data_IF_449838669749
#
_entry.id   IF_449838669749
#
_cell.length_a   1.000
_cell.length_b   1.000
_cell.length_c   1.000
_cell.angle_alpha   90.00
_cell.angle_beta   90.00
_cell.angle_gamma   90.00
#
_symmetry.space_group_name_H-M   'P 1'
#
loop_
_entity.id
_entity.type
_entity.pdbx_description
1 polymer ?
#
# COMPACT_ATOMS: atom_id res chain seq x y z
N UNK A 1 -11.83 -14.19 -60.34
CA UNK A 1 -10.90 -13.46 -60.18
C UNK A 1 -10.33 -13.43 -58.44
N UNK A 2 -10.00 -13.89 -58.21
CA UNK A 2 -8.46 -13.83 -57.74
C UNK A 2 -7.85 -13.12 -56.46
N UNK A 3 -8.56 -13.39 -54.94
CA UNK A 3 -7.55 -13.00 -53.43
C UNK A 3 -6.30 -13.35 -53.65
N UNK A 4 -4.91 -12.47 -53.23
CA UNK A 4 -4.05 -12.96 -52.34
C UNK A 4 -3.57 -13.67 -50.96
N UNK A 5 -3.53 -14.44 -50.93
CA UNK A 5 -2.76 -15.31 -50.45
C UNK A 5 -1.18 -15.22 -50.10
N UNK A 6 -0.46 -14.88 -49.18
CA UNK A 6 0.68 -15.06 -48.69
C UNK A 6 1.53 -14.52 -47.52
N UNK A 7 1.79 -15.23 -46.85
CA UNK A 7 2.30 -16.46 -45.73
C UNK A 7 2.21 -17.01 -44.46
N UNK A 8 2.11 -18.11 -43.83
CA UNK A 8 2.45 -18.23 -42.58
C UNK A 8 3.91 -18.24 -42.46
N UNK A 9 4.19 -17.88 -41.56
CA UNK A 9 5.50 -18.27 -40.82
C UNK A 9 5.73 -19.11 -40.18
N UNK A 10 5.69 -20.39 -39.38
CA UNK A 10 5.96 -21.02 -38.75
C UNK A 10 7.11 -21.45 -38.26
N UNK A 11 7.84 -20.94 -36.90
CA UNK A 11 9.06 -21.24 -36.74
C UNK A 11 8.26 -22.68 -35.06
N UNK A 12 9.18 -23.25 -35.21
CA UNK A 12 9.17 -24.04 -34.35
C UNK A 12 10.26 -24.69 -34.10
N UNK A 13 10.89 -25.17 -32.77
CA UNK A 13 12.12 -25.58 -32.10
C UNK A 13 12.24 -24.73 -31.11
N UNK A 14 12.78 -25.16 -29.78
CA UNK A 14 12.48 -26.07 -28.83
C UNK A 14 13.26 -26.17 -27.67
N UNK A 15 12.34 -26.80 -26.41
CA UNK A 15 13.25 -27.34 -25.10
C UNK A 15 14.19 -26.04 -24.37
N UNK A 16 14.15 -25.65 -23.09
CA UNK A 16 15.49 -25.84 -22.06
C UNK A 16 14.28 -25.75 -20.54
N UNK A 17 14.04 -26.87 -20.09
CA UNK A 17 13.12 -26.56 -18.96
C UNK A 17 14.19 -26.40 -17.49
N UNK A 18 13.51 -26.72 -16.36
CA UNK A 18 13.55 -25.79 -15.25
C UNK A 18 14.99 -26.15 -14.03
N UNK A 19 15.18 -24.92 -13.13
CA UNK A 19 16.45 -25.10 -12.30
C UNK A 19 16.01 -23.98 -11.42
N UNK A 20 15.18 -24.73 -10.22
CA UNK A 20 15.00 -24.11 -8.85
C UNK A 20 16.86 -23.67 -8.25
N UNK A 21 16.88 -22.60 -7.44
CA UNK A 21 17.90 -22.65 -6.59
C UNK A 21 17.79 -22.10 -5.40
N UNK A 22 16.98 -23.20 -4.10
CA UNK A 22 16.63 -22.99 -3.00
C UNK A 22 18.31 -22.57 -2.50
N UNK A 23 18.04 -21.38 -1.48
CA UNK A 23 19.39 -21.58 -0.34
C UNK A 23 19.02 -22.14 0.66
N UNK A 24 20.22 -22.96 0.53
CA UNK A 24 20.50 -23.88 1.50
C UNK A 24 20.89 -23.63 3.01
N UNK A 25 20.74 -23.82 3.69
CA UNK A 25 21.45 -24.30 5.45
C UNK A 25 22.66 -24.72 5.33
N UNK A 26 23.49 -24.35 5.65
CA UNK A 26 24.78 -24.91 6.13
C UNK A 26 25.26 -24.88 7.75
N UNK A 27 24.79 -26.33 8.17
CA UNK A 27 25.49 -27.20 9.54
C UNK A 27 26.78 -27.26 8.91
N UNK A 28 27.80 -27.33 9.65
CA UNK A 28 29.01 -28.14 9.96
C UNK A 28 29.91 -27.15 10.55
N UNK A 29 30.35 -27.85 11.72
CA UNK A 29 31.78 -26.71 12.65
C UNK A 29 31.74 -27.13 14.41
N UNK A 30 31.92 -28.61 14.54
CA UNK A 30 32.31 -29.06 15.58
C UNK A 30 33.59 -29.14 16.02
N UNK A 31 34.18 -28.14 16.59
CA UNK A 31 35.35 -28.36 17.65
C UNK A 31 35.25 -28.33 18.56
N UNK A 32 35.68 -29.79 19.10
CA UNK A 32 36.03 -30.17 20.85
C UNK A 32 37.40 -30.02 21.26
N UNK A 33 37.33 -29.00 22.49
CA UNK A 33 38.39 -28.92 22.79
C UNK A 33 37.94 -29.08 24.78
N UNK A 34 38.35 -30.45 25.25
CA UNK A 34 38.18 -30.40 26.55
C UNK A 34 39.63 -29.70 27.64
N UNK A 35 39.19 -28.88 28.15
CA UNK A 35 40.47 -28.55 29.70
C UNK A 35 39.59 -28.49 30.26
N UNK A 36 40.32 -29.53 31.34
CA UNK A 36 39.60 -29.58 32.44
C UNK A 36 40.35 -28.41 33.71
N UNK A 37 39.54 -27.97 34.33
CA UNK A 37 40.29 -26.90 35.13
C UNK A 37 39.23 -26.62 36.35
N UNK A 38 39.31 -27.48 37.31
CA UNK A 38 38.58 -27.18 38.90
C UNK A 38 38.47 -25.94 39.15
N UNK A 39 37.55 -25.69 39.62
CA UNK A 39 37.57 -25.13 40.99
C UNK A 39 35.45 -25.28 41.44
N UNK A 40 35.82 -25.25 43.10
CA UNK A 40 34.45 -25.37 43.45
C UNK A 40 34.09 -24.57 43.88
N UNK A 41 32.64 -24.36 44.11
CA UNK A 41 32.34 -23.42 44.88
C UNK A 41 30.68 -23.08 44.64
N UNK A 42 29.59 -23.44 45.69
CA UNK A 42 28.22 -23.18 45.85
C UNK A 42 26.90 -23.07 44.95
N UNK A 43 26.11 -23.51 44.80
CA UNK A 43 24.69 -23.35 44.46
C UNK A 43 24.57 -22.15 45.19
N UNK A 44 24.06 -21.73 45.08
CA UNK A 44 22.89 -20.57 45.05
C UNK A 44 22.64 -19.46 44.30
N UNK A 45 22.44 -19.50 42.83
CA UNK A 45 21.62 -18.20 41.85
C UNK A 45 20.92 -18.98 40.94
N UNK A 46 19.79 -19.56 41.31
CA UNK A 46 18.51 -19.98 39.89
C UNK A 46 17.56 -19.12 40.29
N UNK A 47 17.64 -17.94 41.48
CA UNK A 47 16.58 -16.66 41.55
C UNK A 47 16.47 -15.78 40.82
N UNK A 48 17.09 -15.44 40.20
CA UNK A 48 17.70 -14.23 39.39
C UNK A 48 17.66 -13.63 37.99
N UNK A 49 17.10 -14.92 37.22
CA UNK A 49 16.45 -15.07 35.73
C UNK A 49 15.11 -14.58 35.82
N UNK A 50 14.31 -14.92 36.47
CA UNK A 50 12.74 -14.88 36.74
C UNK A 50 12.00 -13.39 36.45
N UNK A 51 13.19 -12.37 36.31
CA UNK A 51 12.58 -10.85 36.22
C UNK A 51 12.80 -10.37 35.25
N UNK A 52 13.35 -10.55 34.37
CA UNK A 52 13.54 -9.83 33.23
C UNK A 52 12.59 -10.39 31.99
N UNK A 53 11.64 -11.11 31.67
CA UNK A 53 11.35 -11.93 31.29
C UNK A 53 9.70 -11.75 31.03
N UNK A 54 9.29 -10.77 31.55
CA UNK A 54 8.03 -10.73 31.97
C UNK A 54 7.05 -9.01 31.86
N UNK A 55 7.73 -8.54 30.19
CA UNK A 55 6.81 -7.82 29.47
C UNK A 55 7.11 -8.12 28.15
N UNK A 56 6.40 -9.12 28.10
CA UNK A 56 5.47 -10.06 27.00
C UNK A 56 4.45 -9.73 26.85
N UNK A 57 3.94 -8.04 26.55
CA UNK A 57 3.04 -7.50 26.26
C UNK A 57 1.58 -8.99 26.03
N UNK A 58 0.92 -8.98 27.02
CA UNK A 58 -0.39 -9.52 27.02
C UNK A 58 -0.61 -9.14 25.38
N UNK A 59 -0.54 -10.04 24.41
CA UNK A 59 -1.84 -10.06 23.21
C UNK A 59 -2.87 -10.65 24.41
N UNK A 60 -4.02 -9.89 24.30
CA UNK A 60 -5.07 -10.23 24.90
C UNK A 60 -5.50 -11.87 23.78
N UNK A 61 -5.43 -12.86 24.54
CA UNK A 61 -6.26 -14.19 23.62
C UNK A 61 -7.44 -13.75 23.59
N UNK A 62 -8.25 -13.03 22.63
CA UNK A 62 -9.46 -12.44 22.00
C UNK A 62 -10.07 -13.87 21.07
N UNK A 63 -10.80 -14.73 21.47
CA UNK A 63 -11.42 -15.80 20.64
C UNK A 63 -12.46 -15.39 19.60
N UNK A 64 -12.64 -13.57 20.29
CA UNK A 64 -13.84 -13.16 19.47
C UNK A 64 -13.02 -12.94 18.26
N UNK A 65 -14.17 -13.11 17.07
CA UNK A 65 -14.02 -12.75 15.70
C UNK A 65 -13.51 -11.13 15.49
N UNK A 66 -12.32 -11.16 14.65
CA UNK A 66 -11.63 -9.66 14.69
C UNK A 66 -13.46 -8.63 13.40
N UNK A 67 -13.41 -7.65 14.82
CA UNK A 67 -14.63 -6.84 14.35
C UNK A 67 -14.51 -6.21 12.99
N UNK A 68 -14.84 -6.67 12.17
CA UNK A 68 -15.19 -6.31 10.69
C UNK A 68 -14.86 -4.88 10.62
N UNK A 69 -14.00 -4.19 9.57
CA UNK A 69 -14.63 -2.69 9.84
C UNK A 69 -15.13 -2.36 9.03
N UNK A 70 -15.76 -0.70 9.64
CA UNK A 70 -17.40 -0.36 8.94
C UNK A 70 -16.97 -0.24 7.54
N UNK A 71 -15.75 0.52 6.48
CA UNK A 71 -15.68 0.09 5.47
C UNK A 71 -16.34 -1.42 4.46
N UNK A 72 -15.39 -2.41 5.34
CA UNK A 72 -15.44 -3.95 4.96
C UNK A 72 -17.04 -3.89 5.26
N UNK A 73 -17.77 -3.92 6.43
CA UNK A 73 -19.56 -4.39 6.28
C UNK A 73 -20.39 -3.50 4.97
N UNK A 74 -20.09 -2.31 4.73
CA UNK A 74 -21.05 -1.72 3.83
C UNK A 74 -20.71 -1.45 2.59
N UNK A 75 -19.50 -0.79 2.73
CA UNK A 75 -18.57 -0.59 1.82
C UNK A 75 -18.58 -1.55 0.05
N UNK A 76 -18.35 -1.10 -0.61
CA UNK A 76 -18.27 -2.18 -2.05
C UNK A 76 -17.41 -1.55 -2.82
N UNK A 77 -16.88 -3.20 -3.86
CA UNK A 77 -15.73 -2.39 -4.90
C UNK A 77 -17.13 -1.94 -6.16
N UNK A 78 -16.53 -1.20 -6.48
CA UNK A 78 -16.88 -0.64 -7.53
C UNK A 78 -15.86 -0.02 -9.17
N UNK A 79 -16.80 -0.20 -9.94
CA UNK A 79 -15.85 0.59 -11.50
C UNK A 79 -16.12 1.65 -11.80
N UNK A 80 -15.42 3.06 -11.39
CA UNK A 80 -15.44 4.25 -12.04
C UNK A 80 -15.22 4.59 -13.00
N UNK A 81 -15.60 5.16 -13.61
CA UNK A 81 -15.51 5.91 -15.12
C UNK A 81 -14.97 7.37 -15.07
N UNK A 82 -13.25 7.42 -15.21
CA UNK A 82 -12.70 9.07 -15.24
C UNK A 82 -11.95 9.02 -16.69
N UNK A 83 -11.79 10.65 -16.96
CA UNK A 83 -10.99 10.84 -18.12
C UNK A 83 -9.54 10.35 -18.25
N UNK A 84 -9.08 10.08 -19.17
CA UNK A 84 -8.07 8.99 -19.50
C UNK A 84 -6.97 9.83 -19.09
N UNK A 85 -6.03 9.37 -18.31
CA UNK A 85 -4.58 9.57 -17.37
C UNK A 85 -3.88 8.33 -16.99
N UNK A 86 -3.34 7.93 -17.79
CA UNK A 86 -2.69 6.94 -17.69
C UNK A 86 -1.55 6.95 -16.57
N UNK A 87 -1.00 7.93 -16.37
CA UNK A 87 0.10 8.02 -15.47
C UNK A 87 -0.83 7.89 -13.79
N UNK A 88 -1.55 8.60 -13.90
CA UNK A 88 -2.54 8.80 -12.19
C UNK A 88 -3.23 7.51 -11.96
N UNK A 89 -3.78 6.25 -13.20
CA UNK A 89 -4.46 5.15 -13.05
C UNK A 89 -3.47 4.28 -12.71
N UNK A 90 -2.07 4.15 -13.52
CA UNK A 90 -0.91 3.25 -12.83
C UNK A 90 -0.70 3.71 -11.80
N UNK A 91 -0.34 4.79 -10.82
CA UNK A 91 -0.33 5.18 -9.54
C UNK A 91 -1.02 4.89 -8.52
N UNK A 92 -2.50 4.70 -8.69
CA UNK A 92 -3.49 4.40 -8.09
C UNK A 92 -3.02 2.92 -7.89
N UNK A 93 -3.31 2.11 -8.80
CA UNK A 93 -3.05 0.06 -8.65
C UNK A 93 -1.50 0.31 -8.32
N UNK A 94 -1.31 0.97 -8.22
CA UNK A 94 0.67 0.39 -7.04
C UNK A 94 0.13 0.54 -6.08
N UNK A 95 -0.64 1.72 -5.62
CA UNK A 95 -0.59 2.14 -4.11
C UNK A 95 -2.08 1.30 -3.39
N UNK A 96 -2.90 0.94 -4.49
CA UNK A 96 -3.72 0.21 -3.81
C UNK A 96 -4.07 -1.25 -3.83
N UNK A 97 -3.67 -1.76 -5.53
CA UNK A 97 -3.56 -2.90 -5.51
C UNK A 97 -4.97 -3.14 -7.12
N UNK A 98 -5.95 -2.04 -6.90
CA UNK A 98 -6.98 -1.75 -7.38
C UNK A 98 -6.74 -1.78 -9.15
N UNK A 99 -7.49 -2.82 -9.79
CA UNK A 99 -7.65 -2.86 -11.54
C UNK A 99 -7.90 -1.78 -12.02
N UNK A 100 -7.64 -1.26 -13.02
CA UNK A 100 -7.49 -0.39 -13.92
C UNK A 100 -7.84 -0.82 -15.44
N UNK A 101 -8.42 0.16 -16.31
CA UNK A 101 -8.33 -0.39 -17.67
C UNK A 101 -7.18 -0.10 -18.61
N UNK A 102 -6.31 -1.00 -18.36
CA UNK A 102 -4.61 -1.03 -19.39
C UNK A 102 -4.80 -0.83 -20.80
N UNK A 103 -6.33 -1.23 -21.46
CA UNK A 103 -6.47 -0.76 -22.96
C UNK A 103 -6.81 0.96 -23.14
N UNK A 104 -7.55 1.24 -22.73
CA UNK A 104 -9.07 2.36 -23.13
C UNK A 104 -8.11 3.31 -21.96
N UNK A 105 -8.05 3.31 -20.98
CA UNK A 105 -7.87 3.99 -20.30
C UNK A 105 -9.25 4.87 -19.21
N UNK A 106 -10.47 4.19 -19.28
CA UNK A 106 -11.22 4.83 -18.93
C UNK A 106 -12.35 4.82 -17.84
N UNK A 107 -11.45 3.55 -17.08
CA UNK A 107 -12.27 3.26 -15.62
C UNK A 107 -10.53 2.82 -14.52
N UNK A 108 -11.34 2.92 -13.60
CA UNK A 108 -10.48 2.22 -12.51
C UNK A 108 -11.30 1.54 -11.21
N UNK A 109 -10.90 0.93 -10.44
CA UNK A 109 -11.77 0.02 -9.56
C UNK A 109 -11.71 1.19 -8.31
N UNK A 110 -12.27 1.31 -7.70
CA UNK A 110 -12.65 2.31 -6.75
C UNK A 110 -13.55 0.96 -5.39
N UNK A 111 -13.23 1.85 -3.89
CA UNK A 111 -13.86 1.49 -3.12
C UNK A 111 -14.82 2.27 -2.31
N UNK A 112 -16.29 2.26 -3.25
CA UNK A 112 -17.79 2.83 -2.77
C UNK A 112 -17.48 2.79 -0.72
N UNK A 113 -18.01 3.53 -0.30
CA UNK A 113 -18.50 3.97 0.96
C UNK A 113 -19.17 4.76 1.35
N UNK A 114 -20.18 4.99 2.27
CA UNK A 114 -21.19 5.87 2.26
C UNK A 114 -21.29 6.54 1.54
N UNK A 115 -21.60 6.56 0.06
CA UNK A 115 -21.53 7.11 -1.40
C UNK A 115 -20.22 8.02 -1.64
N UNK A 116 -19.28 7.71 -1.14
CA UNK A 116 -17.63 8.44 -1.40
C UNK A 116 -17.27 7.06 -1.91
N UNK A 117 -16.52 7.07 -3.50
CA UNK A 117 -15.90 6.55 -3.79
C UNK A 117 -14.21 6.43 -3.48
N UNK A 118 -13.28 5.99 -2.58
CA UNK A 118 -12.26 6.05 -2.53
C UNK A 118 -11.27 5.05 -3.13
N UNK A 119 -9.80 5.73 -3.90
CA UNK A 119 -8.93 5.31 -4.89
C UNK A 119 -8.81 3.43 -4.27
N UNK A 120 -9.00 3.33 -3.31
CA UNK A 120 -8.49 1.73 -2.38
C UNK A 120 -8.67 1.74 -1.18
N UNK A 121 -8.61 0.53 -0.85
CA UNK A 121 -9.59 0.00 0.65
C UNK A 121 -8.02 -1.20 1.19
N UNK A 122 -7.54 -1.11 2.42
CA UNK A 122 -7.14 -2.36 3.21
C UNK A 122 -8.00 -2.92 4.34
N UNK A 123 -8.50 -3.67 4.34
CA UNK A 123 -9.63 -4.51 5.54
C UNK A 123 -8.73 -4.76 6.75
N UNK A 124 -7.40 -5.07 6.62
CA UNK A 124 -6.85 -5.32 7.70
C UNK A 124 -6.09 -4.05 8.44
N UNK A 125 -6.20 -3.28 8.06
CA UNK A 125 -5.69 -1.80 8.66
C UNK A 125 -7.26 -1.07 8.94
N UNK A 126 -8.20 -1.36 8.57
CA UNK A 126 -9.68 -0.75 8.16
C UNK A 126 -9.35 0.94 7.41
N UNK A 127 -8.54 0.49 6.47
CA UNK A 127 -7.81 2.16 6.14
C UNK A 127 -8.09 2.22 4.14
N UNK A 128 -9.06 3.41 4.55
CA UNK A 128 -8.82 3.79 3.41
C UNK A 128 -8.28 4.43 2.55
N UNK A 129 -7.82 4.62 1.26
CA UNK A 129 -6.87 5.09 0.72
C UNK A 129 -7.02 5.96 -0.33
N UNK A 130 -6.22 7.28 -0.63
CA UNK A 130 -6.41 8.04 -1.67
C UNK A 130 -5.24 7.71 -2.27
N UNK A 131 -5.12 7.81 -4.01
CA UNK A 131 -3.25 7.73 -4.55
C UNK A 131 -3.47 9.09 -5.39
N UNK A 132 -2.95 10.20 -5.23
CA UNK A 132 -2.43 11.42 -6.30
C UNK A 132 -1.03 11.41 -6.89
N UNK A 133 -1.52 11.09 -8.51
CA UNK A 133 -0.57 10.76 -8.87
C UNK A 133 -0.53 11.54 -10.00
N UNK A 134 0.65 12.09 -10.73
CA UNK A 134 0.77 12.98 -11.69
C UNK A 134 0.17 14.49 -11.49
N UNK A 135 0.40 15.24 -9.93
CA UNK A 135 -0.10 17.03 -9.71
C UNK A 135 1.20 16.96 -9.85
N UNK A 136 2.64 17.12 -9.75
CA UNK A 136 3.54 17.99 -10.01
C UNK A 136 4.02 18.59 -11.24
N UNK A 137 3.43 18.24 -12.13
CA UNK A 137 3.35 18.75 -13.53
C UNK A 137 2.77 20.53 -13.48
N UNK A 138 1.87 20.55 -12.22
CA UNK A 138 1.15 21.66 -12.11
C UNK A 138 1.48 22.62 -11.29
N UNK A 139 2.88 21.99 -10.67
CA UNK A 139 3.38 23.03 -9.60
C UNK A 139 4.94 23.04 -10.12
N UNK A 140 5.65 22.28 -10.94
CA UNK A 140 7.43 22.45 -11.30
C UNK A 140 7.59 23.28 -12.96
N UNK A 141 6.48 23.79 -13.25
CA UNK A 141 6.62 24.73 -14.38
C UNK A 141 6.30 23.92 -15.89
N UNK A 142 6.32 22.28 -16.15
CA UNK A 142 5.84 21.49 -16.74
C UNK A 142 4.39 22.18 -17.87
N UNK A 143 3.64 22.57 -17.25
CA UNK A 143 2.20 23.04 -17.30
C UNK A 143 2.27 24.63 -17.55
N UNK A 144 2.84 25.56 -18.48
CA UNK A 144 2.60 26.94 -18.56
C UNK A 144 1.29 27.75 -17.87
N UNK A 145 1.63 28.51 -16.65
CA UNK A 145 0.11 29.41 -16.27
C UNK A 145 -0.58 28.34 -15.44
N UNK A 146 -0.05 27.27 -15.31
CA UNK A 146 -0.94 26.04 -14.34
C UNK A 146 -1.67 26.83 -13.12
N UNK A 147 -0.89 27.77 -12.54
CA UNK A 147 -1.00 28.41 -11.52
C UNK A 147 -2.64 29.26 -11.75
N UNK A 148 -3.24 30.03 -13.26
CA UNK A 148 -3.72 30.40 -13.13
C UNK A 148 -5.26 30.04 -13.39
N UNK A 149 -5.36 28.30 -13.93
CA UNK A 149 -6.86 28.17 -14.11
C UNK A 149 -6.63 26.37 -13.66
N UNK A 150 -5.56 26.11 -13.30
CA UNK A 150 -5.84 24.86 -12.23
C UNK A 150 -6.32 24.93 -10.94
N UNK A 151 -7.45 24.46 -10.67
CA UNK A 151 -8.42 24.89 -9.56
C UNK A 151 -8.07 22.96 -8.74
N UNK A 152 -7.44 22.37 -9.59
CA UNK A 152 -7.65 21.15 -8.62
C UNK A 152 -6.56 20.64 -7.11
N UNK A 153 -6.29 21.43 -6.64
CA UNK A 153 -5.60 21.54 -5.56
C UNK A 153 -6.90 22.34 -4.35
N UNK A 154 -7.40 23.07 -4.83
CA UNK A 154 -8.74 23.43 -4.14
C UNK A 154 -9.40 22.38 -3.35
N UNK A 155 -9.94 22.33 -4.77
CA UNK A 155 -10.88 20.66 -5.25
C UNK A 155 -10.58 19.57 -4.19
N UNK A 156 -8.87 19.17 -4.37
CA UNK A 156 -8.26 17.83 -3.65
C UNK A 156 -7.95 18.49 -2.22
N UNK A 157 -8.52 19.15 -1.49
CA UNK A 157 -8.62 19.80 -0.27
C UNK A 157 -9.92 19.61 -0.03
N UNK A 158 -10.82 20.14 -0.33
CA UNK A 158 -12.55 20.56 -0.30
C UNK A 158 -13.23 18.71 -0.39
N UNK A 159 -12.14 18.17 -0.94
CA UNK A 159 -12.68 16.72 -1.36
C UNK A 159 -12.10 15.69 0.35
N UNK A 160 -10.80 16.20 0.64
CA UNK A 160 -10.34 15.55 1.42
C UNK A 160 -10.68 15.83 2.87
N UNK A 161 -11.64 17.15 3.13
CA UNK A 161 -12.56 17.55 4.42
C UNK A 161 -13.59 16.62 3.89
N UNK A 162 -14.38 16.59 3.32
CA UNK A 162 -15.69 16.11 3.07
C UNK A 162 -14.96 14.34 3.63
N UNK A 163 -14.16 13.62 3.06
CA UNK A 163 -13.57 12.42 3.29
C UNK A 163 -13.21 12.27 4.57
N UNK A 164 -12.73 13.02 5.44
CA UNK A 164 -11.74 12.80 6.71
C UNK A 164 -13.43 12.78 7.66
N UNK A 165 -14.42 14.26 7.36
CA UNK A 165 -15.28 13.98 8.72
C UNK A 165 -16.14 12.95 8.30
N UNK A 166 -16.13 12.30 7.42
CA UNK A 166 -17.04 10.80 6.90
C UNK A 166 -16.39 9.22 8.30
N UNK A 167 -15.26 9.32 7.66
CA UNK A 167 -14.13 8.54 8.57
C UNK A 167 -13.98 8.15 10.07
N UNK A 168 -13.49 9.80 10.49
CA UNK A 168 -13.44 10.21 11.41
C UNK A 168 -14.95 9.78 12.53
N UNK A 169 -15.82 9.83 11.90
CA UNK A 169 -16.78 9.66 12.54
C UNK A 169 -17.19 7.62 12.72
N UNK A 170 -16.87 7.24 12.23
CA UNK A 170 -16.82 5.73 12.23
C UNK A 170 -15.37 5.27 12.36
N UNK A 171 -15.05 5.16 13.57
CA UNK A 171 -13.66 4.58 13.84
C UNK A 171 -13.88 3.30 14.01
N UNK A 172 -13.30 2.16 13.71
CA UNK A 172 -11.73 2.02 13.48
C UNK A 172 -11.48 2.83 12.41
N UNK A 173 -12.16 3.20 11.53
CA UNK A 173 -11.83 3.57 9.88
C UNK A 173 -10.35 4.54 9.85
N UNK A 174 -9.44 4.93 9.38
CA UNK A 174 -8.41 5.33 9.11
C UNK A 174 -8.53 6.11 7.43
N UNK A 175 -8.34 6.89 6.92
CA UNK A 175 -7.62 7.27 5.80
C UNK A 175 -6.29 8.20 5.47
N UNK A 176 -5.62 7.40 4.47
CA UNK A 176 -4.03 7.64 3.80
C UNK A 176 -4.37 8.57 2.57
N UNK A 177 -3.68 9.77 2.24
CA UNK A 177 -3.41 10.01 0.68
C UNK A 177 -1.86 10.02 0.74
N UNK A 178 -1.52 9.00 -0.70
CA UNK A 178 -0.77 8.71 -1.14
C UNK A 178 -0.23 9.72 -2.42
N UNK A 179 1.09 10.31 -2.31
CA UNK A 179 1.20 11.56 -3.39
C UNK A 179 2.52 11.00 -4.02
N UNK A 180 2.22 11.14 -4.78
CA UNK A 180 3.40 10.52 -6.30
C UNK A 180 4.44 11.58 -6.16
N UNK A 181 4.61 12.97 -6.14
CA UNK A 181 5.51 13.68 -6.62
C UNK A 181 5.40 14.44 -5.28
N UNK A 182 7.00 14.87 -4.98
CA UNK A 182 7.57 15.76 -3.89
C UNK A 182 7.08 17.07 -3.95
N UNK A 183 6.65 17.75 -5.01
CA UNK A 183 5.90 19.03 -4.71
C UNK A 183 4.91 18.77 -4.00
N UNK A 184 3.74 18.25 -4.84
CA UNK A 184 2.34 17.48 -4.25
C UNK A 184 2.48 17.79 -3.01
N UNK A 185 3.07 16.35 -2.70
CA UNK A 185 3.40 16.33 -1.11
C UNK A 185 3.42 17.34 -0.67
N UNK A 186 4.72 17.91 -0.52
CA UNK A 186 4.65 19.48 0.56
C UNK A 186 3.12 20.54 0.33
N UNK A 187 3.18 20.81 -0.63
CA UNK A 187 1.98 21.57 -0.42
C UNK A 187 0.79 20.66 -0.19
N UNK A 188 0.46 19.70 -0.02
CA UNK A 188 -0.82 19.65 1.02
C UNK A 188 -0.96 18.68 2.57
N UNK A 189 0.15 18.12 2.12
CA UNK A 189 0.82 17.95 3.77
C UNK A 189 0.87 18.54 4.94
N UNK A 190 1.33 20.09 4.70
CA UNK A 190 0.85 21.08 5.82
C UNK A 190 -0.52 21.15 5.97
N UNK A 191 -1.04 21.18 5.54
CA UNK A 191 -2.85 21.14 5.63
C UNK A 191 -3.35 19.86 5.99
N UNK A 192 -2.82 19.29 5.61
CA UNK A 192 -3.68 17.34 5.43
C UNK A 192 -2.95 17.37 7.43
N UNK A 193 -1.90 17.66 7.64
CA UNK A 193 -1.33 17.58 9.37
C UNK A 193 -2.23 18.46 10.19
N UNK A 194 -3.08 19.73 10.26
CA UNK A 194 -3.82 20.36 10.57
C UNK A 194 -5.29 19.82 10.83
N UNK A 195 -5.47 19.11 9.42
CA UNK A 195 -6.54 18.50 9.41
C UNK A 195 -6.87 16.76 10.27
N UNK A 196 -5.14 16.91 10.88
CA UNK A 196 -5.24 15.38 11.33
C UNK A 196 -5.51 14.27 10.01
N UNK A 197 -5.18 14.93 9.18
CA UNK A 197 -5.55 13.79 7.67
C UNK A 197 -3.93 13.35 7.53
N UNK A 198 -3.77 11.34 7.39
CA UNK A 198 -2.52 11.00 7.36
C UNK A 198 -2.29 11.44 5.81
N UNK A 199 -1.08 11.45 5.34
CA UNK A 199 -0.54 11.79 4.23
C UNK A 199 0.86 11.43 4.30
N UNK A 200 1.49 10.40 2.90
CA UNK A 200 2.80 9.85 2.76
C UNK A 200 3.19 10.36 1.37
N UNK A 201 4.32 10.87 1.37
CA UNK A 201 5.15 11.03 0.10
C UNK A 201 5.57 9.56 -0.26
N UNK A 202 4.89 8.48 -1.56
CA UNK A 202 5.04 7.56 -2.02
C UNK A 202 5.05 7.62 -3.30
N UNK A 203 6.76 7.13 -4.14
CA UNK A 203 6.92 7.48 -5.22
C UNK A 203 6.54 6.72 -6.25
#
# INVERSE_FOLDING_TARGET
MAAPLIPLVTAAAAEAGPVLSAIGSALLGGVAVAGIGSLRGDVSKMDEQAKAKTESRTMSDSTAPCKKCPPEQTGKLVRSRHGANWPAYRYQARVTGFAFDTESCQWSDEWEWLGIDFDGFKPQECLLQEAKGNYDQFLDGSIPKSEQFFKGFRHMRDQAIKRAMRVKANPPTRLRYYFQGPLTYRRMSVWFKTMSIESEYFP
#
